data_IF_694575150847
#
_entry.id   IF_694575150847
#
_cell.length_a   1.000
_cell.length_b   1.000
_cell.length_c   1.000
_cell.angle_alpha   90.00
_cell.angle_beta   90.00
_cell.angle_gamma   90.00
#
_symmetry.space_group_name_H-M   'P 1'
#
loop_
_entity.id
_entity.type
_entity.pdbx_description
1 polymer ?
#
# COMPACT_ATOMS: atom_id res chain seq x y z
N UNK A 1 -7.31 -7.04 18.86
CA UNK A 1 -6.99 -5.74 19.81
C UNK A 1 -7.05 -5.16 18.77
N UNK A 2 -7.16 -4.47 17.21
CA UNK A 2 -6.76 -3.60 16.94
C UNK A 2 -8.23 -2.18 16.47
N UNK A 3 -7.55 -1.11 17.46
CA UNK A 3 -8.52 -0.30 17.21
C UNK A 3 -8.43 0.44 15.59
N UNK A 4 -9.27 1.01 15.01
CA UNK A 4 -9.66 1.51 13.59
C UNK A 4 -8.43 3.04 13.38
N UNK A 5 -7.82 2.75 13.94
CA UNK A 5 -7.02 3.77 14.14
C UNK A 5 -7.06 4.65 12.55
N UNK A 6 -6.72 5.79 12.06
CA UNK A 6 -7.06 7.12 10.94
C UNK A 6 -5.87 7.86 11.07
N UNK A 7 -4.75 7.25 9.95
CA UNK A 7 -3.58 7.50 10.02
C UNK A 7 -3.36 8.51 8.63
N UNK A 8 -2.92 9.38 8.73
CA UNK A 8 -2.67 10.40 7.88
C UNK A 8 -0.82 10.75 7.66
N UNK A 9 -0.45 10.78 6.06
CA UNK A 9 0.48 10.94 5.84
C UNK A 9 0.10 12.17 4.84
N UNK A 10 1.03 13.12 5.15
CA UNK A 10 1.79 14.49 3.85
C UNK A 10 2.87 14.48 3.57
N UNK A 11 2.81 14.83 2.05
CA UNK A 11 4.30 15.03 1.23
C UNK A 11 4.20 16.28 0.46
N UNK A 12 4.92 16.87 0.59
CA UNK A 12 5.32 17.79 0.37
C UNK A 12 6.66 18.64 -0.56
N UNK A 13 6.36 19.44 -1.31
CA UNK A 13 7.70 19.64 -1.59
C UNK A 13 8.48 21.28 -1.82
N UNK A 14 9.52 21.44 -1.07
CA UNK A 14 9.66 23.07 -0.57
C UNK A 14 9.39 24.07 -1.95
N UNK A 15 10.39 23.80 -2.84
CA UNK A 15 10.33 24.93 -4.52
C UNK A 15 8.58 25.17 -4.32
N UNK A 16 7.80 23.93 -4.10
CA UNK A 16 6.27 24.24 -4.94
C UNK A 16 5.77 24.84 -4.12
N UNK A 17 6.03 24.70 -2.64
CA UNK A 17 5.39 25.45 -2.05
C UNK A 17 3.71 24.49 -1.41
N UNK A 18 2.49 25.33 -1.58
CA UNK A 18 1.22 24.89 -1.51
C UNK A 18 0.76 24.45 -3.05
N UNK A 19 1.29 24.20 -3.78
CA UNK A 19 1.69 24.25 -5.37
C UNK A 19 1.43 22.41 -5.28
N UNK A 20 2.16 21.99 -4.46
CA UNK A 20 2.52 20.49 -4.42
C UNK A 20 1.66 19.91 -3.40
N UNK A 21 1.30 18.81 -3.32
CA UNK A 21 1.21 17.79 -1.94
C UNK A 21 0.34 16.67 -2.55
N UNK A 22 1.07 15.27 -1.84
CA UNK A 22 0.09 13.96 -1.96
C UNK A 22 -0.11 13.60 -0.05
N UNK A 23 -1.38 13.59 -0.24
CA UNK A 23 -2.00 13.35 1.30
C UNK A 23 -2.60 11.72 1.12
N UNK A 24 -2.42 10.75 1.76
CA UNK A 24 -2.75 9.39 1.73
C UNK A 24 -3.45 9.33 3.70
N UNK A 25 -4.77 9.04 3.45
CA UNK A 25 -5.59 9.43 4.61
C UNK A 25 -6.12 7.87 4.64
N UNK A 26 -5.49 7.05 5.53
CA UNK A 26 -6.00 5.46 5.60
C UNK A 26 -6.50 5.01 6.68
N UNK A 27 -7.97 4.48 6.86
CA UNK A 27 -8.77 3.67 7.78
C UNK A 27 -8.25 2.09 7.72
N UNK A 28 -7.82 1.34 8.62
CA UNK A 28 -7.85 0.03 8.78
C UNK A 28 -9.49 -0.23 9.26
N UNK A 29 -10.17 -1.29 8.54
CA UNK A 29 -11.44 -2.24 9.09
C UNK A 29 -12.00 -3.50 9.39
N UNK A 30 -12.18 -4.19 9.93
CA UNK A 30 -12.18 -5.82 10.32
C UNK A 30 -13.30 -5.68 9.40
N UNK A 31 -13.65 -5.74 7.97
CA UNK A 31 -14.26 -5.69 6.87
C UNK A 31 -13.58 -6.44 5.78
N UNK A 32 -14.72 -6.30 4.69
CA UNK A 32 -14.28 -6.90 3.20
C UNK A 32 -14.28 -5.88 2.07
N UNK A 33 -14.34 -4.47 3.00
CA UNK A 33 -14.14 -3.50 1.63
C UNK A 33 -15.33 -3.22 1.27
N UNK A 34 -16.37 -2.99 1.62
CA UNK A 34 -17.64 -2.75 1.48
C UNK A 34 -18.27 -1.88 1.91
N UNK A 35 -17.94 -1.03 2.89
CA UNK A 35 -17.74 0.27 3.47
C UNK A 35 -18.03 1.77 2.38
N UNK A 36 -18.84 2.32 2.28
CA UNK A 36 -18.39 3.38 1.25
C UNK A 36 -18.56 4.67 2.01
N UNK A 37 -17.56 5.26 1.31
CA UNK A 37 -17.27 6.53 1.91
C UNK A 37 -16.80 6.75 3.60
N UNK A 38 -16.00 5.91 4.07
CA UNK A 38 -15.89 5.17 5.24
C UNK A 38 -14.83 6.86 6.17
N UNK A 39 -14.22 7.85 5.34
CA UNK A 39 -13.83 9.02 5.33
C UNK A 39 -14.69 10.34 5.51
N UNK A 40 -15.66 9.77 5.13
CA UNK A 40 -17.34 11.04 5.84
C UNK A 40 -16.98 11.84 5.29
N UNK A 41 -16.14 11.83 4.12
CA UNK A 41 -16.25 13.24 2.89
C UNK A 41 -17.50 13.68 2.51
N UNK A 42 -17.86 14.62 2.06
CA UNK A 42 -18.67 15.57 1.76
C UNK A 42 -19.56 14.97 0.37
N UNK A 43 -20.64 14.94 0.23
CA UNK A 43 -21.15 14.29 -0.69
C UNK A 43 -20.64 14.57 -1.99
N UNK A 44 -20.83 15.55 -2.51
CA UNK A 44 -20.34 16.30 -3.81
C UNK A 44 -18.61 15.89 -4.09
N UNK A 45 -17.74 16.16 -2.90
CA UNK A 45 -16.74 15.50 -2.98
C UNK A 45 -16.18 14.18 -3.36
N UNK A 46 -17.30 13.16 -2.73
CA UNK A 46 -17.14 11.70 -2.44
C UNK A 46 -17.63 11.60 -4.11
N UNK A 47 -18.47 12.25 -4.70
CA UNK A 47 -19.08 11.67 -6.20
C UNK A 47 -17.59 12.10 -7.46
N UNK A 48 -16.61 12.73 -7.02
CA UNK A 48 -15.54 12.83 -8.01
C UNK A 48 -14.25 11.96 -7.62
N UNK A 49 -14.60 10.83 -6.45
CA UNK A 49 -13.47 9.99 -5.98
C UNK A 49 -13.71 9.15 -6.67
N UNK A 50 -12.53 8.25 -7.71
CA UNK A 50 -13.00 6.61 -7.75
C UNK A 50 -12.13 5.97 -7.28
N UNK A 51 -12.79 4.86 -6.78
CA UNK A 51 -13.22 3.73 -5.76
C UNK A 51 -11.87 2.36 -6.57
N UNK A 52 -10.53 2.63 -6.33
CA UNK A 52 -10.07 1.60 -7.25
C UNK A 52 -9.37 0.02 -5.87
N UNK A 53 -9.97 -1.09 -6.57
CA UNK A 53 -10.05 -2.29 -5.56
C UNK A 53 -8.56 -2.67 -6.04
N UNK A 54 -7.50 -2.78 -5.17
CA UNK A 54 -6.40 -4.02 -5.39
C UNK A 54 -6.79 -4.84 -4.76
N UNK A 55 -6.02 -6.46 -5.43
CA UNK A 55 -5.88 -7.59 -5.39
C UNK A 55 -4.90 -7.71 -5.48
N UNK A 56 -4.16 -8.58 -3.86
CA UNK A 56 -2.70 -9.05 -3.64
C UNK A 56 -2.47 -10.21 -4.34
N UNK A 57 -3.63 -11.03 -4.93
CA UNK A 57 -3.97 -12.32 -5.51
C UNK A 57 -3.45 -12.09 -7.13
N UNK A 58 -4.12 -10.88 -7.53
CA UNK A 58 -4.80 -10.62 -9.03
C UNK A 58 -2.99 -10.22 -9.79
N UNK A 59 -2.56 -11.80 -10.44
CA UNK A 59 -1.23 -11.31 -11.30
C UNK A 59 -1.09 -10.38 -12.42
N UNK A 60 -2.57 -9.70 -13.03
CA UNK A 60 -2.41 -9.02 -13.76
C UNK A 60 -2.66 -7.03 -13.26
N UNK A 61 -2.53 -7.13 -11.86
CA UNK A 61 -2.46 -5.88 -11.18
C UNK A 61 -1.08 -5.73 -10.89
N UNK A 62 0.03 -6.33 -11.14
CA UNK A 62 1.99 -6.65 -11.28
C UNK A 62 2.35 -6.04 -12.39
N UNK A 63 3.12 -4.96 -12.71
CA UNK A 63 3.78 -4.64 -13.64
C UNK A 63 5.04 -5.83 -13.65
N UNK A 64 5.21 -6.62 -15.37
CA UNK A 64 5.93 -7.71 -15.38
C UNK A 64 7.53 -7.14 -14.78
N UNK A 65 8.06 -5.86 -14.62
CA UNK A 65 9.45 -5.72 -14.20
C UNK A 65 9.46 -5.45 -12.58
N UNK A 66 7.65 -5.71 -12.15
CA UNK A 66 8.10 -5.66 -11.09
C UNK A 66 7.88 -7.07 -10.23
N UNK A 67 7.42 -8.21 -10.95
CA UNK A 67 7.25 -9.11 -10.38
C UNK A 67 8.45 -9.94 -9.98
N UNK A 68 8.01 -10.42 -8.80
CA UNK A 68 8.78 -11.61 -8.20
C UNK A 68 8.31 -12.96 -7.61
N UNK A 69 8.74 -13.85 -7.74
CA UNK A 69 7.97 -15.30 -7.30
C UNK A 69 8.14 -15.55 -5.73
N UNK A 70 8.98 -14.77 -5.03
CA UNK A 70 8.65 -14.94 -3.47
C UNK A 70 8.51 -13.76 -2.91
N UNK A 71 7.49 -12.83 -3.53
CA UNK A 71 6.73 -11.87 -3.58
C UNK A 71 5.68 -11.89 -4.33
N UNK A 72 4.94 -12.89 -4.21
CA UNK A 72 3.85 -13.92 -5.03
C UNK A 72 2.64 -14.46 -4.00
N UNK A 73 1.68 -13.61 -3.71
CA UNK A 73 0.79 -14.34 -2.78
C UNK A 73 0.05 -15.91 -2.82
N UNK A 74 0.12 -15.95 -4.49
CA UNK A 74 -1.03 -16.46 -5.29
C UNK A 74 -0.19 -18.17 -5.11
N UNK A 75 1.18 -18.22 -4.84
CA UNK A 75 1.97 -19.05 -4.67
C UNK A 75 2.69 -19.28 -3.18
N UNK A 76 2.86 -17.94 -2.65
CA UNK A 76 3.12 -18.21 -1.25
C UNK A 76 1.84 -19.23 -0.56
N UNK A 77 2.81 -19.89 0.98
CA UNK A 77 2.21 -20.18 1.99
C UNK A 77 2.67 -19.73 3.24
N UNK A 78 2.26 -19.38 3.94
CA UNK A 78 3.20 -19.19 5.52
C UNK A 78 3.23 -20.64 6.29
N UNK A 79 4.46 -20.67 6.39
CA UNK A 79 5.03 -21.99 7.29
C UNK A 79 4.00 -21.52 9.22
N UNK A 80 4.69 -20.45 9.45
CA UNK A 80 3.99 -20.23 10.59
C UNK A 80 2.28 -20.44 11.17
N UNK A 81 1.41 -19.72 9.64
CA UNK A 81 -0.33 -19.72 10.23
C UNK A 81 -0.74 -20.13 9.25
N UNK A 82 -0.05 -20.56 8.12
CA UNK A 82 -0.69 -21.91 6.87
C UNK A 82 -1.88 -20.91 6.20
N UNK A 83 -1.56 -19.87 6.40
CA UNK A 83 -2.47 -18.83 5.29
C UNK A 83 -1.57 -18.88 4.18
N UNK A 84 -2.50 -18.56 3.29
CA UNK A 84 -1.97 -19.08 1.36
C UNK A 84 -1.92 -20.40 1.14
N UNK A 85 -1.54 -20.52 -0.15
CA UNK A 85 -1.52 -19.74 -1.14
C UNK A 85 -2.94 -19.35 -1.67
N UNK A 86 -2.82 -17.80 -1.84
CA UNK A 86 -4.17 -17.09 -2.33
C UNK A 86 -4.78 -17.54 -3.86
N UNK A 87 -5.62 -18.12 -3.98
CA UNK A 87 -5.94 -18.23 -5.46
C UNK A 87 -7.29 -17.68 -5.82
N UNK A 88 -8.00 -17.86 -6.83
CA UNK A 88 -8.86 -16.77 -7.60
C UNK A 88 -9.69 -16.31 -6.78
N UNK A 89 -10.45 -17.34 -5.77
CA UNK A 89 -11.35 -17.05 -5.35
C UNK A 89 -11.34 -16.54 -3.56
N UNK A 90 -10.08 -16.54 -3.35
CA UNK A 90 -9.89 -16.46 -1.99
C UNK A 90 -10.49 -15.16 -1.29
N UNK A 91 -11.02 -14.32 -1.62
CA UNK A 91 -11.73 -13.47 -0.93
C UNK A 91 -13.73 -13.92 -0.66
N UNK A 92 -13.79 -14.80 -1.61
CA UNK A 92 -15.47 -15.53 -1.25
C UNK A 92 -14.49 -16.79 0.16
N UNK A 93 -14.14 -16.93 -0.53
CA UNK A 93 -13.03 -18.36 0.26
C UNK A 93 -13.09 -17.83 1.91
N UNK A 94 -12.29 -16.41 2.10
CA UNK A 94 -12.64 -15.80 3.39
C UNK A 94 -13.09 -14.98 3.91
N UNK A 95 -14.18 -14.30 3.30
CA UNK A 95 -15.21 -14.45 3.13
C UNK A 95 -16.37 -15.59 4.46
N UNK A 96 -16.43 -16.61 4.01
CA UNK A 96 -16.82 -17.94 4.85
C UNK A 96 -16.33 -18.59 5.57
N UNK A 97 -15.19 -17.88 5.85
CA UNK A 97 -14.02 -18.14 6.99
C UNK A 97 -14.21 -17.72 8.54
N UNK A 98 -14.75 -18.31 9.33
CA UNK A 98 -14.59 -17.96 10.65
C UNK A 98 -13.56 -17.62 11.67
N UNK A 99 -12.53 -18.47 11.07
CA UNK A 99 -11.56 -18.37 11.96
C UNK A 99 -10.53 -17.63 11.70
N UNK A 100 -10.16 -17.09 10.04
CA UNK A 100 -9.75 -16.14 9.72
C UNK A 100 -9.49 -15.06 9.55
N UNK A 101 -8.87 -13.90 10.29
CA UNK A 101 -8.66 -12.77 10.30
C UNK A 101 -8.55 -12.07 9.39
N UNK A 102 -9.61 -11.21 9.17
CA UNK A 102 -9.66 -9.93 8.16
C UNK A 102 -9.85 -8.55 8.09
N UNK A 103 -9.31 -7.77 7.18
CA UNK A 103 -9.42 -6.53 7.46
C UNK A 103 -9.45 -5.86 5.92
N UNK A 104 -9.70 -4.61 5.49
CA UNK A 104 -9.70 -3.87 4.40
C UNK A 104 -8.83 -2.44 4.87
N UNK A 105 -7.49 -2.20 4.17
CA UNK A 105 -7.64 -1.03 4.34
C UNK A 105 -7.85 0.20 3.26
N UNK A 106 -8.46 1.47 4.07
CA UNK A 106 -9.34 2.44 2.98
C UNK A 106 -8.40 3.84 2.99
N UNK A 107 -7.63 3.57 1.91
CA UNK A 107 -6.70 4.24 1.59
C UNK A 107 -7.26 5.74 0.66
N UNK A 108 -7.30 6.78 1.02
CA UNK A 108 -7.97 7.91 0.26
C UNK A 108 -6.68 8.87 0.18
N UNK A 109 -6.48 8.79 -1.22
CA UNK A 109 -4.68 9.45 -1.74
C UNK A 109 -5.61 10.79 -2.10
N UNK A 110 -5.58 12.06 -2.02
CA UNK A 110 -5.65 13.06 -2.28
C UNK A 110 -3.96 13.48 -2.87
N UNK A 111 -3.86 14.14 -4.20
CA UNK A 111 -2.86 15.00 -4.92
C UNK A 111 -3.77 16.02 -5.66
N UNK A 112 -2.54 17.36 -5.25
CA UNK A 112 -2.27 18.71 -5.82
C UNK A 112 -1.12 18.78 -6.40
N UNK A 113 -1.32 19.02 -7.51
CA UNK A 113 -0.53 19.87 -8.52
C UNK A 113 -0.68 20.63 -9.48
N UNK A 114 -0.23 21.55 -8.88
CA UNK A 114 -0.84 23.02 -9.61
C UNK A 114 0.46 23.77 -10.49
N UNK A 115 0.73 22.98 -11.71
CA UNK A 115 2.07 23.99 -12.90
C UNK A 115 1.03 23.69 -14.65
N UNK A 116 1.16 24.89 -15.09
CA UNK A 116 0.67 25.25 -16.09
C UNK A 116 0.81 24.15 -17.13
N UNK A 117 0.10 23.72 -17.59
CA UNK A 117 0.13 23.11 -18.63
C UNK A 117 0.49 21.22 -18.27
N UNK A 118 0.83 21.12 -16.93
CA UNK A 118 1.44 19.76 -16.82
C UNK A 118 0.29 19.19 -15.82
N UNK A 119 -0.49 19.52 -14.80
CA UNK A 119 -1.57 19.57 -13.82
C UNK A 119 -2.02 17.97 -13.89
N UNK A 120 -3.10 17.52 -14.77
CA UNK A 120 -3.65 16.55 -14.89
C UNK A 120 -2.85 15.28 -15.39
N UNK A 121 -1.63 15.39 -16.27
CA UNK A 121 -0.79 14.63 -16.12
C UNK A 121 0.08 14.00 -15.16
N UNK A 122 0.50 14.97 -14.42
CA UNK A 122 1.76 14.43 -13.25
C UNK A 122 0.47 14.12 -12.26
N UNK A 123 -0.58 14.38 -11.99
CA UNK A 123 -1.58 14.16 -11.02
C UNK A 123 -1.76 12.78 -11.34
N UNK A 124 -2.26 12.32 -12.56
CA UNK A 124 -2.78 10.73 -13.13
C UNK A 124 -1.34 9.79 -13.22
N UNK A 125 -0.32 10.71 -13.14
CA UNK A 125 1.31 9.61 -13.19
C UNK A 125 1.77 9.42 -11.73
N UNK A 126 1.00 10.34 -10.79
CA UNK A 126 1.18 9.78 -9.46
C UNK A 126 0.22 8.61 -8.83
N UNK A 127 -1.01 9.41 -9.21
CA UNK A 127 -2.36 8.29 -8.70
C UNK A 127 -1.71 6.67 -9.01
N UNK A 128 -1.10 6.51 -10.37
CA UNK A 128 -0.98 5.35 -11.15
C UNK A 128 0.60 4.68 -10.12
N UNK A 129 1.06 5.90 -9.78
CA UNK A 129 2.80 5.42 -9.09
C UNK A 129 2.29 4.75 -7.41
N UNK A 130 1.31 5.50 -6.92
CA UNK A 130 0.75 5.43 -5.56
C UNK A 130 0.04 3.31 -5.70
N UNK A 131 -0.63 3.85 -6.64
CA UNK A 131 -1.22 1.98 -6.89
C UNK A 131 -0.38 1.22 -7.17
N UNK A 132 0.41 1.35 -7.87
CA UNK A 132 1.97 0.28 -8.27
C UNK A 132 2.66 0.39 -6.95
N UNK A 133 2.66 1.10 -5.72
CA UNK A 133 3.46 1.17 -4.54
C UNK A 133 2.76 0.11 -3.84
N UNK A 134 1.25 0.58 -3.27
CA UNK A 134 0.45 -0.29 -2.83
C UNK A 134 0.04 -1.87 -3.07
N UNK A 135 -0.27 -1.89 -4.23
CA UNK A 135 -0.25 -3.45 -4.66
C UNK A 135 1.23 -4.34 -4.65
N UNK A 136 2.76 -3.70 -5.03
CA UNK A 136 3.54 -4.44 -4.19
C UNK A 136 3.74 -4.61 -2.66
N UNK A 137 3.34 -3.33 -2.20
CA UNK A 137 3.60 -3.30 -1.10
C UNK A 137 2.78 -4.73 0.00
N UNK A 138 1.90 -4.38 -0.41
CA UNK A 138 0.62 -5.27 0.38
C UNK A 138 1.04 -6.88 -0.29
N UNK A 139 1.31 -6.98 -1.20
CA UNK A 139 2.10 -8.46 -1.70
C UNK A 139 3.23 -8.79 -0.69
N UNK A 140 4.44 -8.03 -0.60
CA UNK A 140 5.51 -7.91 0.18
C UNK A 140 4.63 -8.49 1.20
N UNK A 141 3.79 -7.49 2.04
CA UNK A 141 3.29 -7.83 3.92
C UNK A 141 3.30 -9.16 3.60
N UNK A 142 2.55 -9.56 2.98
CA UNK A 142 1.40 -11.33 3.10
C UNK A 142 2.95 -12.14 2.78
N UNK A 143 3.43 -11.81 1.64
CA UNK A 143 4.69 -12.80 1.84
C UNK A 143 5.94 -12.94 2.45
N UNK A 144 6.15 -11.76 3.98
CA UNK A 144 6.70 -11.59 4.63
C UNK A 144 5.79 -11.90 5.91
N UNK A 145 4.99 -12.34 6.17
CA UNK A 145 4.35 -12.55 7.17
C UNK A 145 4.63 -13.64 8.48
N UNK A 146 5.66 -14.69 7.93
CA UNK A 146 6.24 -15.09 8.75
C UNK A 146 7.80 -14.63 9.38
N UNK A 147 8.09 -13.80 8.49
CA UNK A 147 9.15 -12.58 9.34
C UNK A 147 8.75 -11.38 10.10
N UNK A 148 7.43 -11.33 10.46
CA UNK A 148 7.03 -10.44 11.34
C UNK A 148 5.68 -10.65 12.25
N UNK A 149 4.91 -11.85 11.87
CA UNK A 149 3.48 -11.87 12.84
C UNK A 149 4.17 -12.29 13.98
N UNK A 150 5.54 -12.70 14.67
CA UNK A 150 6.15 -12.82 16.35
C UNK A 150 6.54 -11.64 16.70
N UNK A 151 6.76 -10.71 15.95
CA UNK A 151 7.44 -9.67 16.72
C UNK A 151 6.90 -8.88 17.37
N UNK A 152 7.34 -8.51 18.41
CA UNK A 152 6.72 -7.51 19.70
C UNK A 152 6.96 -5.97 18.68
N UNK A 153 6.31 -5.26 19.71
CA UNK A 153 6.36 -3.69 19.21
C UNK A 153 7.85 -3.05 19.75
N UNK A 154 8.26 -3.88 20.52
CA UNK A 154 9.77 -3.48 21.25
C UNK A 154 10.54 -4.01 19.99
N UNK A 155 10.76 -5.31 19.55
CA UNK A 155 11.15 -5.32 18.21
C UNK A 155 10.95 -4.64 16.83
N UNK A 156 10.25 -4.18 16.71
CA UNK A 156 9.60 -2.83 15.90
C UNK A 156 10.44 -2.25 15.57
N UNK A 157 10.60 -1.28 16.71
CA UNK A 157 11.76 -0.02 17.06
C UNK A 157 13.04 -0.25 17.09
N UNK A 158 13.55 -1.62 17.08
CA UNK A 158 14.97 -2.08 17.38
C UNK A 158 15.25 -1.86 15.68
N UNK A 159 14.64 -2.58 15.13
CA UNK A 159 14.45 -2.50 13.42
C UNK A 159 14.07 -1.69 12.98
N UNK A 160 13.65 -0.71 13.38
CA UNK A 160 13.36 0.84 13.15
C UNK A 160 14.62 1.89 13.15
N UNK A 161 15.41 1.66 14.32
CA UNK A 161 16.87 2.45 14.38
C UNK A 161 18.01 1.64 13.71
N UNK A 162 17.81 0.24 13.84
CA UNK A 162 18.99 -0.44 12.79
C UNK A 162 18.81 0.05 11.54
N UNK A 163 17.40 0.09 10.69
CA UNK A 163 17.19 0.06 9.38
C UNK A 163 17.32 1.59 8.91
N UNK A 164 17.50 2.85 9.81
CA UNK A 164 18.04 4.18 9.53
C UNK A 164 19.31 4.47 9.53
N UNK A 165 20.00 3.36 10.41
CA UNK A 165 21.65 3.67 10.10
C UNK A 165 21.84 2.98 8.97
N UNK A 166 21.59 1.67 8.49
CA UNK A 166 21.50 1.23 7.27
C UNK A 166 21.25 2.04 6.04
N UNK A 167 20.30 2.15 6.21
CA UNK A 167 19.25 3.62 5.06
C UNK A 167 19.89 4.58 4.79
N UNK A 168 20.76 5.04 5.89
CA UNK A 168 21.16 6.62 5.72
C UNK A 168 22.96 6.31 5.17
N UNK A 169 23.82 5.25 5.61
CA UNK A 169 24.64 4.34 5.14
C UNK A 169 25.29 4.15 3.06
N UNK A 170 23.23 2.97 3.06
CA UNK A 170 23.38 3.15 1.75
C UNK A 170 23.19 3.99 0.81
N UNK A 171 22.23 5.00 1.67
CA UNK A 171 22.46 6.48 0.38
C UNK A 171 23.20 7.12 0.32
N UNK A 172 24.42 7.47 1.16
CA UNK A 172 25.58 7.81 1.11
C UNK A 172 26.48 6.89 0.26
N UNK A 173 26.32 5.84 0.04
CA UNK A 173 27.85 4.83 -0.62
C UNK A 173 27.59 3.64 -1.68
N UNK A 174 26.12 3.54 -1.77
CA UNK A 174 25.55 2.39 -2.37
C UNK A 174 24.79 2.83 -3.80
N UNK A 175 24.64 1.59 -4.85
CA UNK A 175 24.35 1.98 -6.34
C UNK A 175 23.15 2.55 -6.13
N UNK A 176 22.14 3.15 -7.05
CA UNK A 176 21.32 3.35 -7.11
C UNK A 176 20.42 1.84 -7.42
N UNK A 177 19.13 1.71 -6.63
CA UNK A 177 18.23 0.43 -6.63
C UNK A 177 17.10 0.94 -6.32
N UNK A 178 16.34 -0.49 -6.67
CA UNK A 178 14.69 0.14 -6.42
C UNK A 178 14.37 0.03 -7.98
N UNK A 179 13.05 0.14 -7.85
CA UNK A 179 12.24 0.41 -8.75
C UNK A 179 12.41 1.50 -9.65
N UNK A 180 12.32 1.83 -10.51
CA UNK A 180 12.24 2.68 -11.73
C UNK A 180 10.95 3.34 -12.46
N UNK A 181 10.71 4.21 -12.33
CA UNK A 181 9.20 5.30 -12.60
C UNK A 181 8.95 5.04 -14.10
N UNK A 182 10.42 4.85 -15.03
CA UNK A 182 9.87 5.30 -16.21
C UNK A 182 9.10 3.65 -16.85
N UNK A 183 7.95 4.20 -17.63
CA UNK A 183 7.63 3.40 -18.97
C UNK A 183 8.54 4.20 -19.70
N UNK A 184 8.98 3.30 -20.85
CA UNK A 184 8.95 3.92 -22.22
C UNK A 184 8.06 4.11 -22.92
#
# INVERSE_FOLDING_TARGET
MCLPVLNGSVVTNEYMKEDFFIKIETWHKPDMGTQENVHCLDPNVWKTVEVVHIDIADRSQVEPADYKADEDPSIFQSIKTKRGPLGPNWKKELANSEDCPRMCAYKLVTIKFRWWGLQNKVENFIQKQEKRIFTNFHRQLFCWIDKWIGLTMEDIRRMEDETQKELEAIRKKGPVRGTTAADN
#
